data_IF_241571792592
#
_entry.id   IF_241571792592
#
_cell.length_a   1.000
_cell.length_b   1.000
_cell.length_c   1.000
_cell.angle_alpha   90.00
_cell.angle_beta   90.00
_cell.angle_gamma   90.00
#
_symmetry.space_group_name_H-M   'P 1'
#
loop_
_entity.id
_entity.type
_entity.pdbx_description
1 polymer ?
#
# COMPACT_ATOMS: atom_id res chain seq x y z
N UNK A 1 11.70 8.43 -11.98
CA UNK A 1 11.02 7.71 -13.22
C UNK A 1 9.75 6.10 -12.24
N UNK A 2 8.56 6.16 -13.32
CA UNK A 2 7.94 4.95 -13.42
C UNK A 2 7.61 4.23 -14.30
N UNK A 3 7.53 3.11 -14.45
CA UNK A 3 6.76 2.14 -15.26
C UNK A 3 5.75 2.15 -15.70
N UNK A 4 4.69 2.71 -15.03
CA UNK A 4 3.76 3.02 -15.51
C UNK A 4 3.13 4.19 -16.25
N UNK A 5 2.22 4.40 -17.14
CA UNK A 5 1.92 5.75 -17.59
C UNK A 5 1.39 6.58 -16.58
N UNK A 6 0.76 7.52 -16.50
CA UNK A 6 0.95 8.79 -15.78
C UNK A 6 -0.70 8.36 -14.82
N UNK A 7 -1.83 8.07 -15.76
CA UNK A 7 -2.86 7.74 -15.52
C UNK A 7 -2.91 6.01 -14.38
N UNK A 8 -1.75 5.22 -14.47
CA UNK A 8 -2.25 3.93 -14.18
C UNK A 8 -1.10 4.02 -13.12
N UNK A 9 -0.21 4.93 -12.62
CA UNK A 9 0.51 4.86 -11.53
C UNK A 9 -0.07 4.27 -9.91
N UNK A 10 0.67 3.47 -9.58
CA UNK A 10 -0.08 2.64 -8.31
C UNK A 10 -0.39 3.91 -7.28
N UNK A 11 0.14 4.82 -7.41
CA UNK A 11 0.19 5.96 -6.26
C UNK A 11 -1.19 6.70 -6.37
N UNK A 12 -1.80 7.34 -5.33
CA UNK A 12 -2.77 7.87 -5.29
C UNK A 12 -2.71 9.23 -5.94
N UNK A 13 -3.73 9.57 -6.61
CA UNK A 13 -3.69 11.00 -7.74
C UNK A 13 -3.43 12.12 -6.50
N UNK A 14 -3.67 11.98 -5.62
CA UNK A 14 -3.99 13.82 -4.78
C UNK A 14 -1.94 12.99 -4.14
N UNK A 15 -1.63 12.11 -4.38
CA UNK A 15 0.30 12.15 -3.85
C UNK A 15 0.98 12.34 -4.97
N UNK A 16 0.33 12.63 -6.51
CA UNK A 16 1.25 12.33 -7.88
C UNK A 16 0.60 14.18 -7.56
N UNK A 17 -0.60 14.62 -7.49
CA UNK A 17 -0.30 16.18 -7.93
C UNK A 17 0.91 16.73 -6.75
N UNK A 18 0.60 16.46 -5.38
CA UNK A 18 1.44 17.08 -4.35
C UNK A 18 3.31 17.13 -4.55
N UNK A 19 3.21 15.97 -5.63
CA UNK A 19 4.45 16.05 -5.48
C UNK A 19 5.01 16.97 -7.00
N UNK A 20 3.86 16.66 -7.68
CA UNK A 20 4.25 17.96 -8.83
C UNK A 20 4.44 19.39 -8.68
N UNK A 21 3.36 19.88 -7.66
CA UNK A 21 3.20 20.64 -7.06
C UNK A 21 4.67 21.54 -5.84
N UNK A 22 5.08 20.40 -5.25
CA UNK A 22 6.46 20.53 -4.98
C UNK A 22 7.82 21.03 -6.12
N UNK A 23 7.69 20.49 -7.10
CA UNK A 23 8.66 20.78 -8.71
C UNK A 23 9.09 19.18 -9.17
N UNK A 24 8.68 18.35 -8.30
CA UNK A 24 9.31 17.07 -8.74
C UNK A 24 8.64 16.74 -10.14
N UNK A 25 9.49 16.29 -11.28
CA UNK A 25 9.59 16.21 -11.94
C UNK A 25 8.80 14.44 -12.18
N UNK A 26 8.05 14.14 -12.72
CA UNK A 26 7.83 12.90 -12.97
C UNK A 26 8.01 12.28 -14.25
N UNK A 27 8.41 10.64 -14.77
CA UNK A 27 9.25 10.46 -15.80
C UNK A 27 7.93 9.01 -16.19
N UNK A 28 6.90 8.76 -15.65
CA UNK A 28 6.26 8.12 -16.34
C UNK A 28 6.51 7.28 -17.72
N UNK A 29 6.16 6.04 -17.82
CA UNK A 29 6.37 4.92 -18.88
C UNK A 29 7.88 4.66 -19.62
N UNK A 30 8.34 4.99 -17.91
CA UNK A 30 9.98 4.53 -18.15
C UNK A 30 10.81 3.99 -17.41
N UNK A 31 11.52 3.05 -18.02
CA UNK A 31 12.41 1.68 -17.58
C UNK A 31 13.81 2.22 -17.33
N UNK A 32 14.74 1.46 -16.07
CA UNK A 32 15.97 1.95 -16.10
C UNK A 32 16.86 0.68 -16.33
N UNK A 33 17.39 0.65 -17.32
CA UNK A 33 18.13 -0.40 -17.98
C UNK A 33 19.55 -0.65 -17.22
N UNK A 34 20.28 0.57 -16.76
CA UNK A 34 21.52 1.05 -15.78
C UNK A 34 21.66 1.97 -15.33
N UNK A 35 22.18 1.48 -14.21
CA UNK A 35 23.35 3.08 -13.66
C UNK A 35 24.34 3.60 -14.17
N UNK A 36 24.85 4.77 -14.64
CA UNK A 36 25.92 5.31 -15.02
C UNK A 36 26.99 5.99 -14.45
N UNK A 37 27.97 5.05 -14.20
CA UNK A 37 29.16 5.64 -12.71
C UNK A 37 30.40 5.96 -13.84
N UNK A 38 30.79 7.29 -13.15
CA UNK A 38 32.23 8.09 -13.79
C UNK A 38 32.35 8.43 -12.38
N UNK A 39 34.00 7.94 -12.34
CA UNK A 39 34.82 8.56 -11.20
C UNK A 39 34.52 8.03 -9.74
N UNK A 40 33.73 6.59 -10.07
CA UNK A 40 33.21 5.64 -8.47
C UNK A 40 31.67 6.25 -7.85
N UNK A 41 31.38 7.09 -9.19
CA UNK A 41 30.05 7.95 -8.58
C UNK A 41 28.84 7.92 -9.58
N UNK A 42 27.63 7.80 -9.38
CA UNK A 42 26.71 7.45 -10.11
C UNK A 42 26.34 8.76 -10.66
N UNK A 43 26.41 9.20 -12.23
CA UNK A 43 26.23 10.24 -12.77
C UNK A 43 25.18 10.14 -14.12
N UNK A 44 24.63 9.02 -14.10
CA UNK A 44 23.51 9.11 -14.82
C UNK A 44 22.42 8.31 -14.58
N UNK A 45 21.48 7.54 -15.16
CA UNK A 45 20.51 6.54 -14.87
C UNK A 45 20.45 6.43 -17.13
N UNK A 46 20.71 5.37 -17.64
CA UNK A 46 20.51 5.55 -18.90
C UNK A 46 18.82 4.51 -18.72
N UNK A 47 18.19 4.98 -19.07
CA UNK A 47 16.35 4.88 -19.50
C UNK A 47 16.07 4.43 -20.55
N UNK A 48 15.33 3.69 -20.48
CA UNK A 48 14.23 3.22 -22.13
C UNK A 48 12.78 3.74 -21.92
N UNK A 49 11.78 4.11 -22.82
CA UNK A 49 10.45 4.04 -22.69
C UNK A 49 9.80 2.42 -22.78
N UNK A 50 8.73 2.48 -22.15
CA UNK A 50 8.02 1.53 -21.76
C UNK A 50 6.89 1.67 -23.07
N UNK A 51 6.03 0.39 -23.18
CA UNK A 51 5.11 0.39 -24.30
C UNK A 51 3.83 -0.24 -23.78
N UNK A 52 4.40 -1.17 -23.08
CA UNK A 52 3.12 -1.54 -22.26
C UNK A 52 4.29 -2.22 -21.09
N UNK A 53 3.10 -2.76 -19.46
CA UNK A 53 3.25 -3.38 -19.15
C UNK A 53 3.24 -5.26 -18.82
N UNK A 54 4.04 -5.86 -18.48
CA UNK A 54 3.28 -7.35 -18.87
C UNK A 54 3.62 -8.04 -17.32
N UNK A 55 2.98 -9.16 -17.15
CA UNK A 55 3.37 -10.48 -15.95
C UNK A 55 3.35 -11.12 -16.48
N UNK A 56 4.51 -11.98 -15.86
CA UNK A 56 5.14 -13.23 -16.37
C UNK A 56 4.04 -14.07 -14.89
N UNK A 57 4.56 -15.76 -15.73
CA UNK A 57 3.82 -16.59 -14.87
C UNK A 57 4.28 -16.58 -13.84
N UNK A 58 5.03 -15.88 -12.74
CA UNK A 58 5.15 -15.67 -11.51
C UNK A 58 4.39 -14.30 -11.35
N UNK A 59 3.82 -14.09 -11.89
CA UNK A 59 3.46 -12.47 -11.22
C UNK A 59 4.14 -11.11 -11.22
N UNK A 60 5.67 -11.77 -12.26
CA UNK A 60 7.01 -10.35 -11.60
C UNK A 60 6.40 -9.40 -13.15
N UNK A 61 6.47 -8.29 -12.92
CA UNK A 61 6.57 -7.24 -13.89
C UNK A 61 7.76 -7.15 -14.76
N UNK A 62 7.15 -7.29 -16.49
CA UNK A 62 7.90 -7.66 -17.37
C UNK A 62 7.77 -6.55 -18.33
N UNK A 63 8.46 -5.07 -18.38
CA UNK A 63 7.99 -3.98 -18.99
C UNK A 63 8.69 -4.26 -20.96
N UNK A 64 7.87 -4.29 -21.43
CA UNK A 64 7.79 -4.17 -23.02
C UNK A 64 8.25 -2.51 -23.42
N UNK A 65 9.90 -3.09 -23.46
CA UNK A 65 9.78 -1.57 -23.84
C UNK A 65 10.13 -1.06 -25.34
N UNK A 66 9.98 0.41 -26.00
CA UNK A 66 10.09 0.45 -27.34
C UNK A 66 11.32 0.84 -27.59
N UNK A 67 11.81 -0.15 -29.03
CA UNK A 67 13.20 -0.11 -29.32
C UNK A 67 14.00 1.18 -30.00
N UNK A 68 15.04 1.43 -29.27
CA UNK A 68 15.95 2.85 -29.80
C UNK A 68 15.70 3.68 -29.40
N UNK A 69 14.88 3.42 -27.96
CA UNK A 69 14.06 4.50 -27.75
C UNK A 69 14.85 5.42 -25.85
N UNK A 70 16.14 4.82 -26.08
CA UNK A 70 17.45 4.96 -24.79
C UNK A 70 17.49 6.40 -24.78
N UNK A 71 17.45 6.79 -23.56
CA UNK A 71 18.08 8.08 -23.10
C UNK A 71 18.37 8.21 -21.74
N UNK A 72 19.72 8.96 -21.44
CA UNK A 72 20.47 9.35 -20.15
C UNK A 72 19.29 10.77 -19.56
N UNK A 73 19.25 10.27 -18.30
CA UNK A 73 18.53 10.99 -17.29
C UNK A 73 20.15 11.53 -15.93
N UNK A 74 20.69 12.60 -16.15
CA UNK A 74 21.82 12.99 -15.09
C UNK A 74 21.07 12.66 -14.11
N UNK A 75 21.49 12.53 -12.95
CA UNK A 75 21.56 12.35 -11.68
C UNK A 75 23.01 11.48 -10.88
N UNK A 76 23.36 12.13 -9.65
CA UNK A 76 24.02 12.10 -8.31
C UNK A 76 24.02 11.80 -7.57
N UNK A 77 22.36 10.70 -7.37
CA UNK A 77 21.92 10.24 -6.36
C UNK A 77 20.77 9.59 -6.91
N UNK A 78 20.72 8.37 -6.19
CA UNK A 78 19.51 7.41 -6.87
C UNK A 78 19.07 6.60 -5.91
N UNK A 79 17.65 6.59 -5.55
CA UNK A 79 17.21 5.88 -4.22
C UNK A 79 15.82 5.19 -5.45
N UNK A 80 16.49 3.93 -4.87
CA UNK A 80 15.22 3.07 -5.63
C UNK A 80 14.00 2.67 -4.60
N UNK A 81 12.68 2.59 -5.15
CA UNK A 81 11.14 3.09 -4.22
C UNK A 81 10.54 2.02 -5.32
N UNK A 82 11.07 0.84 -5.51
CA UNK A 82 10.47 -0.87 -6.64
C UNK A 82 9.93 -1.34 -5.62
N UNK A 83 9.14 -1.12 -4.36
CA UNK A 83 8.36 -1.81 -3.03
C UNK A 83 9.39 -2.92 -2.58
N UNK A 84 8.61 -3.73 -1.72
CA UNK A 84 9.58 -4.30 -0.76
C UNK A 84 9.01 -6.00 -1.16
N UNK A 85 9.60 -6.84 -0.54
CA UNK A 85 8.67 -8.22 -0.42
C UNK A 85 9.43 -8.73 0.70
N UNK A 86 8.91 -10.21 1.55
CA UNK A 86 9.23 -10.46 3.03
C UNK A 86 10.48 -11.82 2.49
N UNK A 87 11.31 -11.30 3.05
CA UNK A 87 12.41 -12.35 3.26
C UNK A 87 11.86 -13.23 4.24
N UNK A 88 11.83 -14.71 3.91
CA UNK A 88 11.27 -15.57 4.58
C UNK A 88 12.14 -17.07 4.45
N UNK A 89 13.34 -16.97 4.57
CA UNK A 89 14.21 -17.82 4.10
C UNK A 89 14.91 -18.59 6.07
N UNK A 90 14.63 -17.98 6.57
CA UNK A 90 14.96 -17.79 7.90
C UNK A 90 13.57 -18.82 8.40
N UNK A 91 12.51 -19.41 7.67
CA UNK A 91 11.87 -20.59 8.36
C UNK A 91 12.68 -21.72 7.74
N UNK A 92 12.04 -22.87 8.23
CA UNK A 92 12.90 -24.15 8.43
C UNK A 92 12.19 -24.66 6.87
N UNK A 93 12.89 -25.40 6.22
CA UNK A 93 12.70 -26.00 5.11
C UNK A 93 11.38 -26.64 4.93
N UNK A 94 10.35 -26.63 4.42
CA UNK A 94 9.66 -27.06 3.97
C UNK A 94 8.54 -26.14 4.39
N UNK A 95 8.82 -25.20 5.63
CA UNK A 95 7.25 -25.03 5.97
C UNK A 95 6.66 -23.60 4.75
N UNK A 96 5.61 -23.33 4.60
CA UNK A 96 4.13 -22.89 3.96
C UNK A 96 3.34 -21.90 4.37
N UNK A 97 3.55 -21.05 3.74
CA UNK A 97 1.71 -20.24 3.95
C UNK A 97 0.92 -20.95 3.09
N UNK A 98 -0.55 -21.39 3.82
CA UNK A 98 -1.53 -21.71 3.10
C UNK A 98 -2.50 -20.51 3.56
N UNK A 99 -3.12 -19.97 2.18
CA UNK A 99 -3.71 -18.84 2.29
C UNK A 99 -5.28 -19.41 2.80
N UNK A 100 -5.57 -18.91 3.90
CA UNK A 100 -6.91 -19.04 4.36
C UNK A 100 -7.86 -18.24 4.38
N UNK A 101 -7.45 -16.77 4.38
CA UNK A 101 -8.26 -15.86 3.70
C UNK A 101 -7.95 -15.13 2.85
N UNK A 102 -8.11 -14.93 1.35
CA UNK A 102 -7.41 -14.35 0.11
C UNK A 102 -7.43 -12.53 0.47
N UNK A 103 -9.02 -12.59 0.98
CA UNK A 103 -9.40 -10.93 0.63
C UNK A 103 -9.10 -10.20 2.12
N UNK A 104 -8.47 -11.16 2.89
CA UNK A 104 -8.12 -10.22 4.07
C UNK A 104 -6.47 -9.95 4.39
N UNK A 105 -5.60 -10.62 3.72
CA UNK A 105 -4.45 -11.25 3.12
C UNK A 105 -3.66 -12.10 4.57
N UNK A 106 -4.66 -13.17 5.01
CA UNK A 106 -4.32 -14.29 6.27
C UNK A 106 -4.11 -15.20 5.48
N UNK A 107 -2.91 -15.59 5.77
CA UNK A 107 -2.19 -16.87 5.92
C UNK A 107 -2.19 -17.78 7.47
N UNK A 108 -2.55 -19.23 7.28
CA UNK A 108 -1.07 -19.77 8.43
C UNK A 108 -0.19 -20.43 7.89
N UNK A 109 0.53 -20.41 8.57
CA UNK A 109 1.71 -20.73 8.55
C UNK A 109 1.87 -22.53 9.08
N UNK A 110 2.57 -23.39 8.05
CA UNK A 110 2.43 -24.40 8.47
C UNK A 110 4.02 -25.27 8.44
N UNK A 111 4.38 -26.01 9.64
CA UNK A 111 5.88 -26.61 9.30
C UNK A 111 5.66 -27.88 9.05
N UNK A 112 6.90 -28.74 8.42
CA UNK A 112 6.61 -30.08 7.67
C UNK A 112 6.78 -30.89 9.17
N UNK A 113 6.28 -32.46 8.75
CA UNK A 113 6.28 -32.83 9.77
C UNK A 113 5.83 -32.98 11.94
N UNK A 114 5.61 -31.73 11.68
CA UNK A 114 5.20 -32.00 13.46
C UNK A 114 3.37 -30.50 13.08
N UNK A 115 2.62 -30.55 13.83
CA UNK A 115 1.68 -30.44 14.43
C UNK A 115 2.32 -29.10 15.19
N UNK A 116 1.97 -27.27 15.43
CA UNK A 116 2.78 -27.02 16.32
C UNK A 116 1.48 -26.86 17.56
N UNK A 117 2.38 -27.05 18.95
CA UNK A 117 1.54 -27.26 19.79
C UNK A 117 0.25 -25.53 19.87
N UNK A 118 1.06 -24.77 18.76
CA UNK A 118 1.05 -22.93 19.19
C UNK A 118 0.38 -23.04 17.46
N UNK A 119 -0.87 -22.52 17.16
CA UNK A 119 -1.05 -22.10 15.74
C UNK A 119 0.14 -20.91 15.06
N UNK A 120 0.32 -20.81 14.61
CA UNK A 120 1.05 -19.73 14.11
C UNK A 120 0.04 -19.52 12.41
N UNK A 121 -0.02 -17.74 12.35
CA UNK A 121 -0.93 -16.88 11.57
C UNK A 121 0.46 -16.08 11.21
N UNK A 122 0.01 -15.68 9.58
CA UNK A 122 1.04 -14.90 8.97
C UNK A 122 -0.67 -13.38 8.31
N UNK A 123 0.22 -12.50 8.53
CA UNK A 123 -1.14 -11.29 8.17
C UNK A 123 -0.10 -10.10 7.21
N UNK A 124 -1.35 -9.29 6.98
CA UNK A 124 -0.37 -8.24 6.06
C UNK A 124 0.28 -7.94 4.52
N UNK A 125 1.14 -7.85 4.48
CA UNK A 125 2.23 -7.13 3.14
C UNK A 125 2.49 -8.34 3.12
N UNK A 126 3.39 -9.32 3.99
CA UNK A 126 3.50 -10.49 4.15
C UNK A 126 3.09 -11.42 3.52
N UNK A 127 1.89 -11.63 3.12
CA UNK A 127 0.97 -12.17 2.72
C UNK A 127 0.48 -12.13 1.22
N UNK A 128 -0.39 -10.68 1.10
CA UNK A 128 -0.69 -9.85 0.22
C UNK A 128 0.28 -9.50 -0.48
N UNK A 129 1.48 -8.91 -0.01
CA UNK A 129 2.32 -7.46 -0.71
C UNK A 129 1.41 -6.55 -0.46
N UNK A 130 2.30 -5.13 -0.73
CA UNK A 130 1.47 -3.96 -0.44
C UNK A 130 0.28 -3.79 -0.39
N UNK A 131 -0.13 -3.04 1.56
CA UNK A 131 -1.60 -2.89 1.29
C UNK A 131 -1.68 -1.43 2.20
N UNK A 132 -2.86 -1.08 2.27
CA UNK A 132 -2.87 0.04 3.42
C UNK A 132 -3.00 -0.46 4.94
N UNK A 133 -2.41 0.51 5.92
CA UNK A 133 -2.49 0.49 7.38
C UNK A 133 -3.52 -0.51 7.67
N UNK A 134 -4.66 0.11 7.42
CA UNK A 134 -5.99 -0.55 7.59
C UNK A 134 -6.30 -2.42 7.23
N UNK A 135 -5.80 -2.42 6.29
CA UNK A 135 -5.82 -3.74 5.76
C UNK A 135 -5.12 -4.70 6.56
N UNK A 136 -3.62 -4.11 6.69
CA UNK A 136 -2.78 -4.68 7.12
C UNK A 136 -3.58 -4.72 9.02
N UNK A 137 -3.93 -4.23 9.70
CA UNK A 137 -4.66 -4.00 10.82
C UNK A 137 -5.97 -4.82 11.08
N UNK A 138 -7.10 -4.85 9.52
CA UNK A 138 -8.27 -6.02 10.05
C UNK A 138 -7.42 -7.62 9.66
N UNK A 139 -6.32 -7.71 8.80
CA UNK A 139 -5.85 -8.99 8.97
C UNK A 139 -5.38 -9.52 10.08
N UNK A 140 -4.47 -8.64 11.17
CA UNK A 140 -3.89 -9.09 12.24
C UNK A 140 -5.54 -9.30 13.52
N UNK A 141 -6.30 -8.58 13.08
CA UNK A 141 -7.58 -8.59 14.12
C UNK A 141 -8.21 -10.09 13.69
N UNK A 142 -8.47 -10.36 12.33
CA UNK A 142 -8.82 -11.90 11.62
C UNK A 142 -7.61 -13.06 12.48
N UNK A 143 -6.25 -12.83 12.00
CA UNK A 143 -5.78 -13.99 12.69
C UNK A 143 -6.08 -14.37 14.55
N UNK A 144 -5.87 -12.80 15.09
CA UNK A 144 -6.19 -12.80 16.74
C UNK A 144 -7.50 -13.89 17.12
N UNK A 145 -8.67 -13.55 16.24
CA UNK A 145 -10.12 -14.27 16.75
C UNK A 145 -9.90 -16.14 16.04
N UNK A 146 -8.65 -16.24 14.86
CA UNK A 146 -8.37 -17.53 14.79
C UNK A 146 -7.83 -18.30 15.45
N UNK A 147 -6.68 -17.47 16.03
CA UNK A 147 -5.57 -18.15 17.32
C UNK A 147 -6.81 -18.21 18.12
N UNK A 148 -7.39 -17.42 19.01
CA UNK A 148 -8.52 -17.53 19.49
C UNK A 148 -9.02 -19.04 19.48
N UNK A 149 -9.92 -19.29 18.37
CA UNK A 149 -10.48 -20.34 18.28
C UNK A 149 -10.15 -22.03 18.36
N UNK A 150 -8.83 -21.96 17.93
CA UNK A 150 -7.30 -22.76 17.75
C UNK A 150 -7.28 -23.26 19.07
N UNK A 151 -6.77 -22.02 20.04
CA UNK A 151 -5.95 -22.17 21.43
C UNK A 151 -7.37 -22.60 22.92
N UNK A 152 -8.73 -22.00 22.24
CA UNK A 152 -9.70 -22.37 23.01
C UNK A 152 -10.29 -24.24 23.22
N UNK A 153 -10.69 -24.38 24.53
CA UNK A 153 -10.78 -25.99 24.75
C UNK A 153 -12.34 -25.92 24.93
N UNK A 154 -13.28 -25.05 24.99
CA UNK A 154 -14.64 -24.56 25.53
C UNK A 154 -14.92 -24.67 23.95
N UNK A 155 -16.42 -25.51 23.83
CA UNK A 155 -16.65 -25.08 22.64
C UNK A 155 -17.77 -23.78 22.83
N UNK A 156 -16.92 -22.63 22.87
CA UNK A 156 -17.32 -20.97 22.60
C UNK A 156 -17.56 -21.24 21.33
N UNK A 157 -18.83 -21.54 20.57
CA UNK A 157 -19.52 -21.38 19.30
C UNK A 157 -18.20 -20.88 18.34
N UNK A 158 -17.49 -21.57 17.79
CA UNK A 158 -16.64 -21.59 16.92
C UNK A 158 -17.06 -20.43 15.65
N UNK A 159 -17.48 -19.32 16.02
CA UNK A 159 -17.85 -18.11 14.93
C UNK A 159 -16.15 -17.98 14.49
N UNK A 160 -16.03 -18.43 13.63
CA UNK A 160 -15.22 -18.48 12.47
C UNK A 160 -15.31 -16.66 12.07
N UNK A 161 -14.87 -16.08 12.52
CA UNK A 161 -15.17 -14.79 12.18
C UNK A 161 -15.06 -14.26 10.45
N UNK A 162 -16.40 -14.48 10.13
CA UNK A 162 -16.74 -13.90 8.64
C UNK A 162 -16.86 -12.23 8.81
N UNK A 163 -16.12 -11.63 8.70
CA UNK A 163 -16.16 -10.62 8.33
C UNK A 163 -17.16 -10.10 7.36
N UNK A 164 -18.54 -10.27 7.33
CA UNK A 164 -19.87 -9.12 6.74
C UNK A 164 -19.08 -8.07 6.35
N UNK A 165 -18.65 -7.36 7.46
CA UNK A 165 -18.35 -5.63 7.44
C UNK A 165 -17.63 -5.00 6.22
N UNK A 166 -17.95 -5.96 5.14
CA UNK A 166 -17.02 -4.95 3.86
C UNK A 166 -18.10 -3.55 4.28
N UNK A 167 -17.41 -2.47 4.12
CA UNK A 167 -17.58 -1.52 3.70
C UNK A 167 -18.31 -1.51 2.30
N UNK A 168 -19.17 -1.85 1.56
CA UNK A 168 -19.90 -2.07 0.41
C UNK A 168 -19.66 -0.82 -0.30
N UNK A 169 -18.89 0.40 0.31
CA UNK A 169 -18.82 1.83 -0.39
C UNK A 169 -19.29 2.82 0.99
N UNK A 170 -19.21 3.54 0.88
CA UNK A 170 -19.53 4.82 1.43
C UNK A 170 -21.14 5.12 1.37
N UNK A 171 -22.27 4.35 2.14
CA UNK A 171 -23.51 5.30 2.25
C UNK A 171 -23.73 6.44 1.21
N UNK A 172 -23.96 6.32 -0.35
CA UNK A 172 -24.20 7.44 -0.72
C UNK A 172 -25.50 7.97 0.26
N UNK A 173 -25.55 8.80 1.59
CA UNK A 173 -26.53 8.96 1.81
C UNK A 173 -26.90 10.21 1.18
N UNK A 174 -28.42 10.29 -0.15
CA UNK A 174 -29.12 10.85 -0.95
C UNK A 174 -29.15 12.64 -0.22
N UNK A 175 -29.10 12.31 1.20
CA UNK A 175 -29.58 13.28 2.10
C UNK A 175 -28.18 13.71 2.65
N UNK A 176 -26.92 13.93 1.82
CA UNK A 176 -26.35 15.03 2.23
C UNK A 176 -25.97 16.93 1.65
N UNK A 177 -26.88 17.33 2.83
CA UNK A 177 -26.73 18.75 2.68
C UNK A 177 -25.52 19.23 1.98
N UNK A 178 -26.01 20.50 1.18
CA UNK A 178 -24.34 20.92 0.49
C UNK A 178 -23.30 21.20 1.22
N UNK A 179 -23.75 21.91 2.60
CA UNK A 179 -23.28 22.13 3.27
C UNK A 179 -22.03 21.16 4.08
N UNK A 180 -22.48 20.23 4.10
CA UNK A 180 -21.30 19.56 4.52
C UNK A 180 -20.19 18.63 3.43
N UNK A 181 -19.51 19.67 2.79
CA UNK A 181 -17.94 19.05 2.67
C UNK A 181 -17.21 18.62 3.58
N UNK A 182 -16.42 17.94 3.03
CA UNK A 182 -15.38 17.47 4.05
C UNK A 182 -14.19 18.74 4.04
N UNK A 183 -14.38 19.18 5.27
CA UNK A 183 -13.13 20.42 6.01
C UNK A 183 -11.85 19.52 5.77
N UNK A 184 -11.01 19.84 4.61
CA UNK A 184 -9.32 19.54 4.83
C UNK A 184 -8.78 20.19 5.92
N UNK A 185 -8.12 19.73 6.47
CA UNK A 185 -6.94 20.42 7.28
C UNK A 185 -5.41 21.37 6.73
N UNK A 186 -5.43 22.66 7.50
CA UNK A 186 -4.77 23.05 6.84
C UNK A 186 -3.35 22.77 6.05
N UNK A 187 -2.78 22.91 5.20
CA UNK A 187 -1.39 22.27 5.00
C UNK A 187 -0.43 23.65 4.68
N UNK A 188 0.92 23.06 3.85
CA UNK A 188 1.88 24.12 4.33
C UNK A 188 2.17 24.22 2.69
N UNK A 189 2.32 25.38 2.19
CA UNK A 189 2.56 25.28 0.74
C UNK A 189 3.60 24.81 0.19
N UNK A 190 3.48 24.31 -1.62
CA UNK A 190 5.03 23.47 -1.38
C UNK A 190 6.18 24.59 -1.81
N UNK A 191 6.29 25.41 -1.32
CA UNK A 191 7.20 26.19 -1.46
C UNK A 191 8.38 26.39 -0.24
N UNK A 192 7.09 25.98 0.44
CA UNK A 192 7.49 25.63 1.83
C UNK A 192 7.82 24.25 2.43
N UNK A 193 6.92 23.42 1.54
CA UNK A 193 7.13 21.97 2.31
C UNK A 193 8.48 21.02 1.82
N UNK A 194 8.49 21.94 0.28
CA UNK A 194 9.93 21.05 -0.16
C UNK A 194 11.52 21.57 0.68
N UNK A 195 11.41 22.30 1.60
CA UNK A 195 12.99 23.01 2.67
C UNK A 195 12.62 22.52 3.99
N UNK A 196 12.02 21.89 4.20
CA UNK A 196 11.38 21.03 5.82
C UNK A 196 11.15 19.95 5.94
N UNK A 197 11.17 19.50 7.18
CA UNK A 197 10.80 18.05 7.92
C UNK A 197 9.72 18.57 8.68
N UNK A 198 9.14 19.67 8.45
CA UNK A 198 7.73 19.73 9.01
C UNK A 198 6.74 19.01 8.31
N UNK A 199 5.64 18.71 8.96
CA UNK A 199 4.62 17.86 8.92
C UNK A 199 3.35 18.99 7.74
N UNK A 200 3.70 18.04 6.51
CA UNK A 200 2.72 18.97 5.59
C UNK A 200 1.70 19.79 5.92
N UNK A 201 0.38 18.39 5.95
CA UNK A 201 -0.59 17.70 6.77
C UNK A 201 -0.68 18.31 8.23
N UNK A 202 -1.40 19.41 8.43
CA UNK A 202 -1.33 19.58 9.85
C UNK A 202 -2.73 18.85 10.61
N UNK A 203 -2.50 18.63 11.80
CA UNK A 203 -3.87 18.32 12.46
C UNK A 203 -4.80 19.30 12.44
N UNK A 204 -5.93 19.16 12.14
CA UNK A 204 -7.76 19.72 12.30
C UNK A 204 -6.81 21.19 13.45
N UNK A 205 -7.54 21.91 13.28
CA UNK A 205 -7.62 23.25 14.75
C UNK A 205 -9.03 22.64 15.41
N UNK A 206 -9.34 23.12 16.23
CA UNK A 206 -10.36 23.27 17.43
C UNK A 206 -11.83 23.49 16.39
N UNK A 207 -11.76 24.34 15.62
CA UNK A 207 -13.30 24.43 14.74
C UNK A 207 -13.35 23.53 13.45
N UNK A 208 -12.51 23.30 13.37
CA UNK A 208 -12.33 22.30 11.92
C UNK A 208 -12.33 20.67 12.59
N UNK A 209 -12.06 20.52 13.88
CA UNK A 209 -12.92 19.20 14.82
C UNK A 209 -14.15 19.33 14.88
N UNK A 210 -14.40 20.13 15.57
CA UNK A 210 -15.45 20.29 15.96
C UNK A 210 -17.24 20.48 14.91
N UNK A 211 -16.79 21.24 13.59
CA UNK A 211 -17.48 20.77 12.62
C UNK A 211 -17.59 19.51 12.01
N UNK A 212 -16.18 19.21 11.79
CA UNK A 212 -16.25 17.36 10.93
C UNK A 212 -17.12 16.34 11.71
N UNK A 213 -16.89 16.69 12.97
CA UNK A 213 -17.45 15.75 14.16
C UNK A 213 -19.12 16.01 14.10
N UNK A 214 -19.33 17.13 13.86
CA UNK A 214 -21.12 17.41 13.65
C UNK A 214 -21.34 17.01 12.23
N UNK A 215 -20.42 16.93 11.58
CA UNK A 215 -20.63 15.99 10.15
C UNK A 215 -20.94 14.99 10.14
N UNK A 216 -20.62 14.16 11.25
CA UNK A 216 -20.75 12.88 11.54
C UNK A 216 -21.97 12.15 10.82
N UNK A 217 -21.94 11.51 10.03
CA UNK A 217 -23.14 10.71 9.68
C UNK A 217 -23.63 9.33 9.98
N UNK A 218 -24.57 9.12 10.72
CA UNK A 218 -25.22 7.99 11.48
C UNK A 218 -23.95 6.77 10.98
N UNK A 219 -23.42 6.82 12.29
CA UNK A 219 -21.91 5.94 12.18
C UNK A 219 -22.86 3.95 12.20
N UNK A 220 -24.12 4.18 12.79
CA UNK A 220 -24.73 3.03 13.09
C UNK A 220 -25.94 2.59 12.14
N UNK A 221 -25.62 3.27 10.50
CA UNK A 221 -26.65 2.55 9.76
C UNK A 221 -25.97 1.17 8.69
N UNK A 222 -26.04 0.43 9.51
CA UNK A 222 -26.16 -0.83 9.00
C UNK A 222 -27.20 -2.03 9.59
N UNK A 223 -28.16 -1.60 8.46
CA UNK A 223 -29.83 -2.93 8.23
C UNK A 223 -29.27 -3.85 7.14
#
# INVERSE_FOLDING_TARGET
VSLEPQDLMPAYPWEIEEAVGEGVRILPGTAVKRFVVREGRVAAIEAVRVERIEFDAKGRIVPRTVPDSEFEIPADTVIQAVGSRPALDFLPSGAVQKRIDSARNLSRLLFPGKQTTIPAYVTGDCVGGPGTVVEASASGRAAALNIYGDLCVEEVMKARFQDRFRRLGEPQVEDRPEWRVRLEPHRIPPEESRRTFTEVQKRYDEDCVRRESERCAKCNLWL
#
